data_IF_939609935992
#
_entry.id   IF_939609935992
#
_cell.length_a   1.000
_cell.length_b   1.000
_cell.length_c   1.000
_cell.angle_alpha   90.00
_cell.angle_beta   90.00
_cell.angle_gamma   90.00
#
_symmetry.space_group_name_H-M   'P 1'
#
loop_
_entity.id
_entity.type
_entity.pdbx_description
1 polymer ?
#
# COMPACT_ATOMS: atom_id res chain seq x y z
N UNK A 1 -33.29 48.53 -52.30
CA UNK A 1 -31.98 49.41 -51.14
C UNK A 1 -31.85 48.86 -50.29
N UNK A 2 -31.36 47.18 -49.91
CA UNK A 2 -30.85 46.16 -48.81
C UNK A 2 -29.26 46.88 -48.45
N UNK A 3 -29.49 47.16 -47.29
CA UNK A 3 -28.47 47.21 -46.48
C UNK A 3 -27.68 46.62 -45.83
N UNK A 4 -26.65 45.43 -46.46
CA UNK A 4 -26.07 44.10 -46.33
C UNK A 4 -25.38 44.59 -44.55
N UNK A 5 -25.78 44.33 -43.27
CA UNK A 5 -24.86 44.18 -42.22
C UNK A 5 -23.92 43.23 -42.17
N UNK A 6 -22.70 43.13 -42.25
CA UNK A 6 -21.97 42.29 -41.83
C UNK A 6 -21.72 41.91 -40.52
N UNK A 7 -21.99 41.32 -39.81
CA UNK A 7 -21.95 40.92 -38.26
C UNK A 7 -20.41 39.76 -38.30
N UNK A 8 -19.12 40.42 -38.22
CA UNK A 8 -18.16 39.34 -38.21
C UNK A 8 -18.33 39.28 -36.83
N UNK A 9 -18.61 38.12 -36.47
CA UNK A 9 -18.93 37.50 -34.88
C UNK A 9 -16.99 36.95 -34.74
N UNK A 10 -16.27 37.92 -34.34
CA UNK A 10 -15.17 37.55 -33.24
C UNK A 10 -15.12 35.71 -32.97
N UNK A 11 -14.74 35.37 -33.21
CA UNK A 11 -14.43 33.73 -32.68
C UNK A 11 -13.90 34.38 -31.42
N UNK A 12 -14.50 33.83 -30.12
CA UNK A 12 -13.40 33.71 -28.98
C UNK A 12 -12.41 33.80 -28.86
N UNK A 13 -10.99 34.03 -28.96
CA UNK A 13 -9.48 34.08 -28.32
C UNK A 13 -9.72 33.28 -27.30
N UNK A 14 -9.65 31.47 -27.24
CA UNK A 14 -9.17 30.77 -26.00
C UNK A 14 -7.91 31.05 -26.23
N UNK A 15 -7.38 32.03 -24.93
CA UNK A 15 -6.52 32.25 -24.19
C UNK A 15 -5.74 30.61 -23.96
N UNK A 16 -4.64 30.25 -24.21
CA UNK A 16 -4.40 28.72 -24.14
C UNK A 16 -4.24 28.71 -22.49
N UNK A 17 -4.80 28.06 -22.11
CA UNK A 17 -4.34 28.30 -20.43
C UNK A 17 -3.14 28.16 -19.98
N UNK A 18 -2.42 29.03 -19.55
CA UNK A 18 -1.08 29.09 -19.36
C UNK A 18 -0.48 27.70 -18.07
N UNK A 19 0.34 27.29 -18.63
CA UNK A 19 0.76 26.07 -17.83
C UNK A 19 0.95 26.46 -16.42
N UNK A 20 0.85 24.79 -15.65
CA UNK A 20 1.32 25.10 -14.48
C UNK A 20 2.26 25.60 -14.18
N UNK A 21 2.57 26.16 -12.74
CA UNK A 21 3.78 26.80 -12.34
C UNK A 21 4.78 25.30 -12.42
N UNK A 22 4.00 24.29 -11.63
CA UNK A 22 5.19 22.80 -11.37
C UNK A 22 4.05 21.89 -11.79
N UNK A 23 4.53 20.54 -12.70
CA UNK A 23 3.72 19.74 -13.05
C UNK A 23 4.68 18.52 -12.65
N UNK A 24 4.42 17.90 -11.54
CA UNK A 24 5.03 16.90 -11.66
C UNK A 24 4.13 15.20 -11.58
N UNK A 25 4.74 14.57 -13.11
CA UNK A 25 4.08 13.34 -13.33
C UNK A 25 4.69 12.04 -13.30
N UNK A 26 4.80 11.18 -12.19
CA UNK A 26 5.55 10.24 -11.70
C UNK A 26 5.23 9.42 -12.58
N UNK A 27 3.86 8.98 -13.25
CA UNK A 27 4.08 8.19 -13.82
C UNK A 27 4.31 8.01 -15.40
N UNK A 28 3.97 9.36 -15.93
CA UNK A 28 5.10 9.33 -16.94
C UNK A 28 6.55 9.50 -17.01
N UNK A 29 6.44 9.76 -15.52
CA UNK A 29 8.44 10.60 -15.37
C UNK A 29 8.50 11.75 -16.15
N UNK A 30 7.79 12.55 -16.04
CA UNK A 30 7.54 14.07 -16.96
C UNK A 30 7.69 15.17 -15.65
N UNK A 31 8.88 16.11 -15.85
CA UNK A 31 8.64 17.23 -14.46
C UNK A 31 9.20 18.27 -15.28
N UNK A 32 8.04 19.17 -14.92
CA UNK A 32 8.06 20.42 -15.86
C UNK A 32 7.90 21.58 -14.51
N UNK A 33 8.67 22.63 -15.17
CA UNK A 33 8.28 24.14 -14.32
C UNK A 33 7.81 24.78 -15.18
N UNK A 34 6.86 25.58 -15.11
CA UNK A 34 6.45 26.69 -15.96
C UNK A 34 6.50 26.21 -17.59
N UNK A 35 6.05 24.78 -17.49
CA UNK A 35 6.02 23.80 -18.80
C UNK A 35 7.27 23.74 -19.73
N UNK A 36 8.24 23.97 -19.36
CA UNK A 36 10.13 23.42 -19.40
C UNK A 36 10.14 22.53 -18.88
N UNK A 37 10.19 21.03 -19.35
CA UNK A 37 11.27 19.69 -18.78
C UNK A 37 12.59 20.37 -17.89
N UNK A 38 12.23 19.63 -17.33
CA UNK A 38 13.53 19.47 -15.85
C UNK A 38 14.05 18.74 -14.95
N UNK A 39 15.00 17.84 -14.90
CA UNK A 39 15.45 16.53 -13.78
C UNK A 39 14.30 16.79 -12.60
N UNK A 40 13.88 15.90 -12.08
CA UNK A 40 13.41 15.96 -10.72
C UNK A 40 14.18 16.52 -9.47
N UNK A 41 15.31 16.29 -9.59
CA UNK A 41 16.12 16.78 -8.67
C UNK A 41 16.46 18.07 -8.42
N UNK A 42 16.18 18.77 -9.85
CA UNK A 42 16.03 20.08 -9.41
C UNK A 42 15.03 21.01 -8.92
N UNK A 43 13.77 20.14 -8.93
CA UNK A 43 11.93 20.05 -8.62
C UNK A 43 11.84 19.44 -7.41
N UNK A 44 12.39 18.72 -6.54
CA UNK A 44 12.10 17.99 -5.64
C UNK A 44 13.49 17.22 -5.16
N UNK A 45 13.13 17.81 -3.40
CA UNK A 45 14.00 17.02 -2.74
C UNK A 45 13.73 15.52 -2.02
N UNK A 46 14.39 14.71 -1.69
CA UNK A 46 13.99 13.85 -0.77
C UNK A 46 14.87 13.42 0.32
N UNK A 47 14.52 12.66 1.64
CA UNK A 47 15.12 11.96 2.11
C UNK A 47 14.57 11.20 2.64
N UNK A 48 15.04 9.73 3.11
CA UNK A 48 14.65 8.78 3.63
C UNK A 48 15.95 7.70 4.36
N UNK A 49 16.39 8.13 5.68
CA UNK A 49 17.63 7.37 6.43
C UNK A 49 18.06 5.90 6.01
N UNK A 50 16.46 4.64 6.27
CA UNK A 50 16.64 3.05 6.42
C UNK A 50 16.26 3.06 4.36
N UNK A 51 16.92 2.08 4.40
CA UNK A 51 16.47 1.38 2.82
C UNK A 51 14.76 0.80 2.94
N UNK A 52 14.45 0.83 1.42
CA UNK A 52 12.94 0.05 2.18
C UNK A 52 12.34 -0.50 0.71
N UNK A 53 11.50 -1.24 0.50
CA UNK A 53 10.79 -2.20 -0.47
C UNK A 53 10.39 -1.36 -1.82
N UNK A 54 10.52 -1.55 -2.80
CA UNK A 54 8.93 -1.33 -3.93
C UNK A 54 8.96 -2.23 -4.85
N UNK A 55 8.23 -2.52 -5.69
CA UNK A 55 7.83 -3.03 -7.08
C UNK A 55 8.68 -2.18 -8.34
N UNK A 56 8.92 -2.39 -9.13
CA UNK A 56 9.36 -1.48 -10.54
C UNK A 56 8.84 -2.20 -11.24
N UNK A 57 9.16 -1.35 -12.47
CA UNK A 57 8.51 -1.38 -13.51
C UNK A 57 8.27 -2.73 -14.20
N UNK A 58 9.25 -3.85 -13.93
CA UNK A 58 9.12 -5.08 -14.05
C UNK A 58 7.95 -5.99 -13.53
N UNK A 59 7.63 -5.31 -12.50
CA UNK A 59 7.17 -6.11 -11.33
C UNK A 59 7.43 -7.14 -10.29
N UNK A 60 8.66 -6.61 -10.27
CA UNK A 60 9.97 -7.22 -9.43
C UNK A 60 9.97 -6.39 -7.97
N UNK A 61 10.08 -6.59 -6.90
CA UNK A 61 10.11 -6.59 -5.55
C UNK A 61 11.77 -6.11 -5.22
N UNK A 62 12.20 -4.42 -5.32
CA UNK A 62 13.86 -4.05 -5.63
C UNK A 62 13.78 -3.36 -3.93
N UNK A 63 14.66 -3.29 -3.14
CA UNK A 63 15.32 -2.47 -2.31
C UNK A 63 15.79 -1.20 -2.87
N UNK A 64 15.24 0.20 -2.33
CA UNK A 64 15.84 1.54 -2.54
C UNK A 64 16.57 1.58 -1.43
N UNK A 65 17.92 2.33 -1.51
CA UNK A 65 18.63 2.54 -0.87
C UNK A 65 18.43 3.78 -0.27
N UNK A 66 18.99 4.44 0.68
CA UNK A 66 18.66 5.56 1.58
C UNK A 66 18.79 6.46 0.69
N UNK A 67 18.16 7.84 0.68
CA UNK A 67 17.55 8.69 -0.10
C UNK A 67 17.02 8.72 -1.27
N UNK A 68 16.97 7.48 -1.57
CA UNK A 68 16.74 7.19 -3.01
C UNK A 68 15.15 6.76 -3.04
N UNK A 69 14.34 8.01 -3.96
CA UNK A 69 12.51 8.24 -4.32
C UNK A 69 12.39 6.52 -4.73
N UNK A 70 10.85 6.50 -4.28
CA UNK A 70 10.14 5.42 -4.85
C UNK A 70 9.22 5.20 -5.67
N UNK A 71 9.82 5.09 -7.32
CA UNK A 71 8.70 4.73 -7.65
C UNK A 71 8.17 3.69 -8.31
N UNK A 72 7.03 3.35 -7.80
CA UNK A 72 6.04 2.48 -7.48
C UNK A 72 5.38 1.87 -8.32
N UNK A 73 5.27 0.75 -8.70
CA UNK A 73 4.33 -0.62 -9.28
C UNK A 73 3.34 -1.23 -8.70
N UNK A 74 2.62 -1.48 -9.39
CA UNK A 74 1.80 -3.19 -9.74
C UNK A 74 2.71 -4.71 -10.29
N UNK A 75 2.54 -5.54 -9.31
CA UNK A 75 2.99 -6.83 -9.65
C UNK A 75 3.15 -7.31 -11.42
N UNK A 76 1.84 -6.11 -12.22
CA UNK A 76 1.49 -6.42 -13.05
C UNK A 76 2.48 -5.34 -14.26
N UNK A 77 2.97 -4.83 -13.56
CA UNK A 77 3.81 -3.74 -14.38
C UNK A 77 2.99 -2.03 -14.27
N UNK A 78 1.42 -1.52 -14.24
CA UNK A 78 1.09 -0.77 -13.83
C UNK A 78 1.88 0.10 -12.81
N UNK A 79 2.25 1.54 -13.23
CA UNK A 79 2.88 2.57 -12.77
C UNK A 79 1.82 2.64 -11.69
N UNK A 80 2.32 3.34 -10.37
CA UNK A 80 1.28 4.10 -9.31
C UNK A 80 2.08 5.22 -8.52
N UNK A 81 2.71 5.37 -8.96
CA UNK A 81 4.06 6.60 -9.13
C UNK A 81 4.80 7.20 -8.01
N UNK A 82 4.70 7.73 -7.27
CA UNK A 82 5.41 8.88 -6.04
C UNK A 82 5.69 7.99 -4.98
N UNK A 83 5.85 6.65 -4.18
CA UNK A 83 5.51 6.41 -3.02
C UNK A 83 6.36 7.35 -1.79
N UNK A 84 5.27 7.54 -0.76
CA UNK A 84 5.66 8.09 0.21
C UNK A 84 4.94 7.70 1.66
N UNK A 85 5.67 7.13 2.55
CA UNK A 85 5.57 6.57 3.78
C UNK A 85 5.70 7.23 4.63
N UNK A 86 4.82 7.13 5.90
CA UNK A 86 5.43 7.86 7.57
C UNK A 86 6.15 6.49 8.05
N UNK A 87 6.79 7.14 9.29
CA UNK A 87 7.72 6.12 9.45
C UNK A 87 6.84 4.76 10.37
N UNK A 88 7.37 3.77 10.01
CA UNK A 88 6.73 2.76 10.69
C UNK A 88 7.63 1.30 11.16
N UNK A 89 7.17 0.36 12.31
CA UNK A 89 8.04 -0.41 12.69
C UNK A 89 7.23 -1.87 12.34
N UNK A 90 7.87 -3.17 12.21
CA UNK A 90 7.39 -4.07 12.39
C UNK A 90 7.49 -4.99 13.27
N UNK A 91 6.43 -4.96 14.39
CA UNK A 91 6.32 -5.89 15.13
C UNK A 91 6.30 -7.27 15.57
N UNK A 92 6.22 -8.10 14.34
CA UNK A 92 6.48 -9.43 14.40
C UNK A 92 7.53 -9.47 13.88
N UNK A 93 8.27 -10.47 14.45
CA UNK A 93 9.65 -11.32 14.01
C UNK A 93 9.73 -12.27 14.40
N UNK A 94 10.45 -13.43 13.38
CA UNK A 94 10.58 -13.28 12.19
C UNK A 94 9.48 -13.22 11.12
N UNK A 95 9.45 -11.99 10.27
CA UNK A 95 8.73 -11.71 9.38
C UNK A 95 9.02 -12.81 8.28
N UNK A 96 9.92 -13.22 8.00
CA UNK A 96 9.91 -14.67 7.20
C UNK A 96 9.35 -15.68 7.76
N UNK A 97 8.51 -16.62 7.37
CA UNK A 97 7.62 -17.51 7.89
C UNK A 97 8.32 -18.99 8.46
N UNK A 98 9.67 -18.67 7.76
CA UNK A 98 10.81 -19.89 7.70
C UNK A 98 11.24 -20.43 9.05
N UNK A 99 11.01 -19.97 10.13
CA UNK A 99 10.68 -20.53 11.49
C UNK A 99 10.29 -19.53 12.43
N UNK A 100 10.07 -20.16 14.15
CA UNK A 100 9.73 -19.18 15.23
C UNK A 100 8.39 -18.79 14.87
N UNK A 101 7.54 -19.95 13.84
CA UNK A 101 6.10 -19.71 13.53
C UNK A 101 5.40 -21.07 14.53
N UNK A 102 4.45 -21.66 15.18
CA UNK A 102 3.67 -22.28 14.84
C UNK A 102 2.75 -22.44 13.87
N UNK A 103 3.22 -24.21 13.68
CA UNK A 103 2.61 -24.24 11.91
C UNK A 103 1.42 -25.69 12.28
N UNK A 104 0.12 -25.28 12.23
CA UNK A 104 -0.82 -26.64 12.09
C UNK A 104 -0.79 -26.85 10.51
N UNK A 105 -0.70 -28.33 10.21
CA UNK A 105 -0.99 -28.61 8.63
C UNK A 105 -0.14 -27.95 7.43
N UNK A 106 1.40 -27.65 7.49
CA UNK A 106 1.78 -26.48 6.92
C UNK A 106 3.51 -27.24 6.30
N UNK A 107 4.13 -26.74 5.22
CA UNK A 107 5.27 -27.12 4.75
C UNK A 107 6.41 -25.70 4.81
N UNK A 108 7.41 -26.10 3.96
CA UNK A 108 8.25 -24.80 3.76
C UNK A 108 8.45 -25.05 2.46
N UNK A 109 8.42 -23.47 1.10
CA UNK A 109 8.40 -23.73 0.22
C UNK A 109 9.10 -21.95 -0.48
N UNK A 110 9.56 -21.84 -1.41
CA UNK A 110 10.19 -20.29 -1.73
C UNK A 110 8.71 -19.94 -2.06
N UNK A 111 8.80 -18.34 -1.32
CA UNK A 111 8.04 -17.10 -2.13
C UNK A 111 7.89 -16.79 -3.70
N UNK A 112 7.09 -16.15 -4.29
CA UNK A 112 7.51 -15.96 -5.93
C UNK A 112 8.77 -14.97 -5.69
N UNK A 113 8.52 -14.23 -4.70
CA UNK A 113 9.99 -13.37 -4.78
C UNK A 113 11.21 -14.22 -4.16
N UNK A 114 11.32 -15.07 -4.21
CA UNK A 114 12.22 -15.79 -3.61
C UNK A 114 12.52 -15.66 -1.83
N UNK A 115 11.61 -15.38 -1.56
CA UNK A 115 11.72 -15.13 0.27
C UNK A 115 11.15 -16.49 0.69
N UNK A 116 11.39 -16.36 1.86
CA UNK A 116 10.76 -18.13 2.92
C UNK A 116 9.01 -17.97 2.58
N UNK A 117 8.36 -18.52 2.49
CA UNK A 117 7.21 -18.68 2.69
C UNK A 117 6.72 -20.16 3.31
N UNK A 118 5.77 -20.20 3.03
CA UNK A 118 4.66 -21.45 4.11
C UNK A 118 3.48 -22.09 3.58
N UNK A 119 3.29 -22.86 3.00
CA UNK A 119 2.09 -23.45 2.51
C UNK A 119 1.22 -24.41 3.35
N UNK A 120 0.54 -24.03 3.67
CA UNK A 120 -0.53 -24.39 4.70
C UNK A 120 -1.68 -25.15 4.03
N UNK A 121 -1.63 -26.57 3.57
CA UNK A 121 -2.61 -27.28 3.47
C UNK A 121 -3.42 -28.47 3.99
N UNK A 122 -5.02 -28.33 3.91
CA UNK A 122 -5.84 -28.92 4.36
C UNK A 122 -6.15 -30.25 3.59
N UNK A 123 -6.35 -31.30 4.73
CA UNK A 123 -6.35 -32.69 4.70
C UNK A 123 -7.86 -32.82 4.96
N UNK A 124 -8.48 -33.73 4.37
CA UNK A 124 -10.19 -33.86 4.35
C UNK A 124 -10.62 -34.54 6.04
N UNK A 125 -11.13 -33.74 6.66
CA UNK A 125 -11.92 -34.33 7.96
C UNK A 125 -10.45 -33.82 9.00
N UNK A 126 -9.04 -33.47 8.74
CA UNK A 126 -8.35 -32.73 9.22
C UNK A 126 -8.71 -31.17 10.59
N UNK A 127 -8.33 -31.21 11.64
CA UNK A 127 -8.94 -29.94 12.52
C UNK A 127 -8.50 -28.80 11.88
N UNK A 128 -8.05 -27.64 12.50
CA UNK A 128 -7.47 -26.44 12.35
C UNK A 128 -6.03 -26.41 11.41
N UNK A 129 -6.18 -25.72 10.35
CA UNK A 129 -5.18 -25.47 9.50
C UNK A 129 -4.43 -24.15 9.76
N UNK A 130 -3.29 -23.78 10.40
CA UNK A 130 -3.05 -22.21 10.61
C UNK A 130 -1.78 -22.09 10.67
N UNK A 131 -1.10 -20.83 10.58
CA UNK A 131 0.25 -20.59 10.97
C UNK A 131 -0.36 -19.23 12.56
N UNK A 132 0.43 -19.46 13.38
CA UNK A 132 0.70 -18.32 14.70
C UNK A 132 1.66 -18.13 15.03
N UNK A 133 1.63 -17.06 15.58
CA UNK A 133 2.70 -16.28 16.19
C UNK A 133 2.37 -15.52 17.68
N UNK A 134 2.96 -15.29 18.89
CA UNK A 134 2.41 -14.18 19.52
C UNK A 134 3.33 -13.14 19.49
N UNK A 135 2.58 -12.07 18.93
CA UNK A 135 2.77 -10.63 19.03
C UNK A 135 2.29 -9.70 20.31
N UNK A 136 3.14 -8.99 21.24
CA UNK A 136 2.64 -8.32 22.04
C UNK A 136 2.60 -7.02 21.31
N UNK A 137 0.90 -6.31 21.65
CA UNK A 137 1.03 -5.03 21.01
C UNK A 137 0.36 -4.52 22.54
N UNK A 138 0.26 -2.83 22.21
CA UNK A 138 -0.33 -2.34 22.93
C UNK A 138 -1.87 -1.73 23.03
N UNK A 139 -2.29 -2.18 24.56
CA UNK A 139 -4.15 -2.62 24.13
C UNK A 139 -4.66 -1.25 23.71
N UNK A 140 -5.81 -1.60 23.46
CA UNK A 140 -6.71 -0.48 22.94
C UNK A 140 -6.01 0.69 21.62
N UNK A 141 -5.36 0.21 21.23
CA UNK A 141 -4.52 1.01 20.08
C UNK A 141 -4.92 0.13 19.10
N UNK A 142 -4.73 1.19 17.77
CA UNK A 142 -5.06 0.02 16.02
C UNK A 142 -3.70 -0.26 15.96
N UNK A 143 -3.81 -1.54 15.39
CA UNK A 143 -2.75 -2.26 14.67
C UNK A 143 -3.22 -2.58 13.55
N UNK A 144 -2.67 -2.63 12.18
CA UNK A 144 -2.92 -3.48 10.90
C UNK A 144 -1.78 -4.65 11.29
N UNK A 145 -2.40 -5.81 11.35
CA UNK A 145 -1.47 -6.88 10.39
C UNK A 145 -1.69 -7.06 8.76
N UNK A 146 -0.77 -7.40 8.19
CA UNK A 146 -0.78 -7.84 6.38
C UNK A 146 0.00 -9.11 6.92
N UNK A 147 -0.06 -9.46 5.03
CA UNK A 147 0.38 -10.68 4.52
C UNK A 147 0.22 -10.80 3.02
N UNK A 148 1.34 -11.26 2.29
CA UNK A 148 1.48 -11.97 1.12
C UNK A 148 0.72 -13.31 1.05
N UNK A 149 0.19 -12.93 0.13
CA UNK A 149 -0.20 -14.63 -0.18
C UNK A 149 -0.77 -15.20 -1.55
N UNK A 150 -0.70 -16.48 -1.94
CA UNK A 150 -1.09 -16.62 -3.14
C UNK A 150 -2.92 -16.75 -3.69
N UNK A 151 -3.15 -16.28 -4.29
CA UNK A 151 -4.42 -16.21 -4.65
C UNK A 151 -5.43 -17.24 -5.39
N UNK A 152 -4.62 -18.31 -5.97
CA UNK A 152 -4.76 -19.10 -7.17
C UNK A 152 -5.08 -20.21 -6.45
N UNK A 153 -4.76 -20.35 -5.35
CA UNK A 153 -4.57 -21.98 -4.80
C UNK A 153 -5.71 -22.01 -4.23
N UNK A 154 -6.74 -21.14 -3.25
CA UNK A 154 -8.02 -21.50 -2.49
C UNK A 154 -8.67 -20.29 -2.59
N UNK A 155 -10.16 -20.31 -2.33
CA UNK A 155 -10.53 -19.20 -2.38
C UNK A 155 -10.93 -18.17 -0.80
N UNK A 156 -10.83 -18.91 -0.21
CA UNK A 156 -10.95 -18.28 1.22
C UNK A 156 -10.06 -18.32 2.18
N UNK A 157 -9.39 -17.20 2.93
CA UNK A 157 -8.64 -16.82 3.90
C UNK A 157 -9.19 -16.21 5.30
N UNK A 158 -8.38 -16.31 6.24
CA UNK A 158 -9.03 -15.82 7.64
C UNK A 158 -7.83 -15.82 8.49
N UNK A 159 -7.61 -14.31 8.62
CA UNK A 159 -7.02 -13.55 9.13
C UNK A 159 -7.69 -13.48 11.13
N UNK A 160 -6.97 -13.73 12.00
CA UNK A 160 -7.73 -14.45 13.28
C UNK A 160 -6.79 -13.71 14.58
N UNK A 161 -7.17 -13.56 15.84
CA UNK A 161 -6.27 -13.38 16.75
C UNK A 161 -6.45 -12.17 18.06
N UNK A 162 -5.25 -12.01 18.79
CA UNK A 162 -5.57 -11.37 19.92
C UNK A 162 -6.42 -11.05 20.99
N UNK A 163 -6.87 -12.44 21.01
CA UNK A 163 -8.08 -12.33 21.85
C UNK A 163 -9.49 -11.80 22.02
N UNK A 164 -9.47 -11.29 20.59
CA UNK A 164 -10.74 -11.12 19.93
C UNK A 164 -11.95 -12.39 19.63
N UNK A 165 -12.60 -13.03 20.41
CA UNK A 165 -13.00 -14.40 20.00
C UNK A 165 -12.71 -15.08 18.91
N UNK A 166 -13.77 -15.90 18.58
CA UNK A 166 -13.49 -17.00 17.49
C UNK A 166 -13.22 -15.69 15.93
N UNK A 167 -13.64 -14.83 16.05
CA UNK A 167 -13.60 -13.30 15.08
C UNK A 167 -11.95 -12.51 14.64
N UNK A 168 -12.65 -12.51 13.24
CA UNK A 168 -11.04 -11.94 12.33
C UNK A 168 -11.80 -11.06 11.11
N UNK A 169 -10.46 -11.39 10.23
CA UNK A 169 -10.60 -10.74 8.92
C UNK A 169 -11.09 -11.86 8.00
N UNK A 170 -12.18 -12.44 7.05
CA UNK A 170 -12.62 -13.28 6.08
C UNK A 170 -11.73 -12.42 4.97
N UNK A 171 -11.39 -13.09 3.94
CA UNK A 171 -11.21 -13.33 2.20
C UNK A 171 -11.72 -13.75 1.45
N UNK A 172 -12.39 -13.19 0.49
CA UNK A 172 -12.66 -13.95 -1.03
C UNK A 172 -11.30 -13.52 -2.00
N UNK A 173 -10.62 -14.50 -1.50
CA UNK A 173 -8.97 -13.90 -2.75
C UNK A 173 -9.47 -13.99 -3.76
N UNK A 174 -10.76 -14.82 -4.48
CA UNK A 174 -10.87 -14.82 -5.84
C UNK A 174 -11.77 -13.55 -6.32
N UNK A 175 -12.35 -13.18 -5.36
CA UNK A 175 -13.26 -11.62 -5.53
C UNK A 175 -12.29 -10.68 -5.30
N UNK A 176 -11.44 -10.83 -4.43
CA UNK A 176 -10.62 -9.38 -4.57
C UNK A 176 -11.64 -8.55 -3.39
N UNK A 177 -11.88 -9.73 -2.48
CA UNK A 177 -13.19 -8.63 -1.19
C UNK A 177 -12.36 -9.29 0.22
N UNK A 178 -12.97 -8.48 1.00
CA UNK A 178 -12.52 -8.69 2.79
C UNK A 178 -13.29 -8.02 3.69
N UNK A 179 -13.94 -9.17 4.55
CA UNK A 179 -14.99 -8.53 5.33
C UNK A 179 -14.54 -8.88 7.27
N UNK A 180 -14.87 -7.82 7.72
CA UNK A 180 -14.63 -7.66 8.82
C UNK A 180 -15.34 -8.68 9.77
N UNK A 181 -15.25 -9.79 10.42
CA UNK A 181 -15.97 -10.29 11.41
C UNK A 181 -15.30 -10.04 12.75
N UNK A 182 -17.01 -9.69 13.53
CA UNK A 182 -16.72 -9.09 15.06
C UNK A 182 -15.96 -7.85 15.32
N UNK A 183 -14.73 -7.89 16.47
CA UNK A 183 -14.48 -6.95 16.99
C UNK A 183 -12.88 -6.44 16.15
N UNK A 184 -12.69 -7.02 14.56
CA UNK A 184 -11.54 -6.25 14.25
C UNK A 184 -12.45 -4.98 13.29
N UNK A 185 -11.75 -3.76 13.05
CA UNK A 185 -12.31 -2.70 12.19
C UNK A 185 -11.89 -2.16 11.13
N UNK A 186 -10.59 -3.15 10.31
CA UNK A 186 -10.26 -2.81 8.95
C UNK A 186 -10.33 -3.86 8.46
N UNK A 187 -10.56 -4.27 7.15
CA UNK A 187 -10.13 -5.61 6.27
C UNK A 187 -10.04 -4.77 4.56
N UNK A 188 -8.63 -4.98 4.09
CA UNK A 188 -8.28 -4.59 3.08
C UNK A 188 -7.68 -5.82 2.42
N UNK A 189 -7.76 -6.19 0.95
CA UNK A 189 -7.30 -6.63 -0.14
C UNK A 189 -6.47 -5.87 -1.12
N UNK A 190 -5.59 -6.30 -1.55
CA UNK A 190 -4.82 -5.32 -2.29
C UNK A 190 -4.35 -6.76 -3.42
N UNK A 191 -5.13 -6.63 -4.63
CA UNK A 191 -4.73 -7.70 -5.92
C UNK A 191 -3.85 -6.81 -6.40
N UNK A 192 -2.14 -7.48 -6.28
CA UNK A 192 -1.13 -7.28 -7.15
C UNK A 192 -0.59 -7.76 -8.26
N UNK A 193 -1.56 -9.20 -8.23
CA UNK A 193 -1.20 -10.14 -9.39
C UNK A 193 -2.22 -10.52 -9.39
N UNK A 194 -2.40 -11.75 -11.00
CA UNK A 194 -3.72 -12.86 -11.21
C UNK A 194 -3.12 -13.95 -10.08
N UNK A 195 -2.19 -13.55 -9.25
CA UNK A 195 -1.86 -14.75 -8.35
C UNK A 195 -1.41 -14.78 -7.22
N UNK A 196 -1.36 -13.21 -6.93
CA UNK A 196 -0.87 -12.84 -5.62
C UNK A 196 -1.58 -12.10 -5.01
N UNK A 197 -1.72 -11.66 -4.12
CA UNK A 197 -2.60 -10.53 -2.99
C UNK A 197 -2.16 -10.28 -1.76
N UNK A 198 -1.72 -8.98 -1.46
CA UNK A 198 -1.79 -8.59 0.13
C UNK A 198 -2.58 -8.60 0.77
N UNK A 199 -3.26 -9.17 1.92
CA UNK A 199 -4.39 -8.73 2.66
C UNK A 199 -3.67 -8.27 4.20
N UNK A 200 -5.01 -7.40 4.40
CA UNK A 200 -4.32 -6.90 5.56
C UNK A 200 -5.97 -6.70 6.55
N UNK A 201 -5.56 -6.94 7.77
CA UNK A 201 -6.97 -6.55 8.91
C UNK A 201 -6.54 -5.47 10.06
N UNK A 202 -7.34 -4.98 10.55
CA UNK A 202 -7.22 -3.66 11.27
C UNK A 202 -8.02 -3.91 12.74
N UNK A 203 -7.48 -3.77 13.60
CA UNK A 203 -7.99 -3.89 15.28
C UNK A 203 -6.99 -3.31 16.19
N UNK A 204 -7.92 -3.18 17.35
CA UNK A 204 -7.50 -2.78 18.84
C UNK A 204 -7.23 -4.08 19.46
N UNK A 205 -6.17 -4.41 20.14
CA UNK A 205 -6.43 -6.00 20.86
C UNK A 205 -7.11 -5.40 22.53
N UNK A 206 -7.94 -6.14 22.93
CA UNK A 206 -8.45 -6.00 24.12
C UNK A 206 -7.48 -6.55 25.02
N UNK A 207 -7.29 -7.89 24.68
CA UNK A 207 -5.62 -8.47 25.34
C UNK A 207 -4.62 -8.79 24.14
N UNK A 208 -3.73 -9.99 24.71
CA UNK A 208 -2.79 -10.27 23.88
C UNK A 208 -2.80 -11.62 23.78
N UNK A 209 -2.55 -11.86 23.06
CA UNK A 209 -3.15 -13.41 21.97
C UNK A 209 -1.80 -13.65 20.83
N UNK A 210 -2.44 -14.85 20.11
CA UNK A 210 -1.68 -15.34 19.05
C UNK A 210 -2.33 -14.47 18.15
N UNK A 211 -1.23 -14.49 16.74
CA UNK A 211 -1.64 -13.99 15.11
C UNK A 211 -2.26 -15.17 14.94
N UNK A 212 -3.03 -15.09 14.01
CA UNK A 212 -2.93 -16.58 13.24
C UNK A 212 -3.53 -16.20 11.96
N UNK A 213 -3.38 -17.41 10.98
CA UNK A 213 -3.67 -17.38 9.53
C UNK A 213 -4.08 -18.05 9.40
N UNK A 214 -4.53 -18.73 8.57
CA UNK A 214 -5.37 -19.79 7.45
C UNK A 214 -6.05 -20.02 6.25
N UNK A 215 -6.14 -21.22 5.98
CA UNK A 215 -7.18 -21.13 4.91
C UNK A 215 -8.99 -20.92 5.32
N UNK A 216 -9.61 -20.66 4.80
CA UNK A 216 -11.28 -20.79 5.32
C UNK A 216 -11.88 -21.60 4.07
N UNK A 217 -13.57 -21.94 4.29
CA UNK A 217 -14.29 -22.59 3.40
C UNK A 217 -15.10 -21.50 3.34
N UNK A 218 -15.54 -20.27 4.09
CA UNK A 218 -15.98 -19.14 3.33
C UNK A 218 -15.45 -17.64 3.79
N UNK A 219 -15.76 -16.33 3.56
CA UNK A 219 -15.80 -15.37 4.00
C UNK A 219 -16.10 -14.95 5.58
N UNK A 220 -16.74 -15.37 5.89
CA UNK A 220 -16.81 -15.64 7.84
C UNK A 220 -16.48 -16.55 8.47
N UNK A 221 -15.04 -17.07 8.14
CA UNK A 221 -13.71 -18.18 8.50
C UNK A 221 -14.78 -19.20 8.95
N UNK A 222 -15.57 -20.03 8.35
CA UNK A 222 -15.84 -21.42 8.20
C UNK A 222 -14.89 -22.48 8.00
N UNK A 223 -14.91 -23.58 8.89
CA UNK A 223 -13.45 -24.24 8.33
C UNK A 223 -14.13 -25.94 8.16
N UNK A 224 -15.02 -26.30 7.03
CA UNK A 224 -16.05 -27.12 7.05
C UNK A 224 -14.83 -27.58 5.45
N UNK A 225 -13.88 -28.18 6.02
CA UNK A 225 -12.56 -28.39 4.85
C UNK A 225 -13.50 -29.65 4.20
N UNK A 226 -12.98 -29.49 2.92
CA UNK A 226 -13.61 -31.08 1.90
C UNK A 226 -12.13 -31.53 2.11
N UNK A 227 -10.66 -30.72 2.32
CA UNK A 227 -9.75 -31.37 1.56
C UNK A 227 -9.15 -30.83 0.36
N UNK A 228 -7.97 -30.41 0.36
CA UNK A 228 -7.47 -30.05 -1.57
C UNK A 228 -7.08 -28.27 -1.15
N UNK A 229 -7.85 -27.57 -0.28
CA UNK A 229 -7.50 -26.42 0.34
C UNK A 229 -5.92 -26.36 0.61
N UNK A 230 -5.34 -25.00 -0.33
CA UNK A 230 -4.22 -24.50 0.06
C UNK A 230 -3.84 -23.27 -0.18
N UNK A 231 -2.87 -22.72 0.80
CA UNK A 231 -2.61 -21.31 0.98
C UNK A 231 -1.23 -20.95 1.24
N UNK A 232 -0.14 -20.12 0.38
CA UNK A 232 0.76 -20.30 0.54
C UNK A 232 0.92 -18.30 1.21
N UNK A 233 1.56 -18.56 2.03
CA UNK A 233 2.21 -16.83 2.50
C UNK A 233 3.46 -16.64 2.95
N UNK A 234 3.50 -15.54 3.10
CA UNK A 234 4.73 -14.61 3.29
C UNK A 234 4.90 -13.11 3.65
N UNK A 235 6.05 -12.64 4.11
CA UNK A 235 5.84 -11.32 4.88
C UNK A 235 5.22 -11.23 6.00
N UNK A 236 5.29 -11.59 6.54
CA UNK A 236 4.20 -11.12 8.09
C UNK A 236 4.96 -9.66 8.35
N UNK A 237 3.48 -9.32 8.91
CA UNK A 237 3.88 -7.39 9.31
C UNK A 237 2.80 -6.87 10.18
N UNK A 238 3.55 -5.84 11.43
CA UNK A 238 2.32 -5.93 12.33
C UNK A 238 2.70 -4.46 12.74
N UNK A 239 1.89 -3.68 12.23
CA UNK A 239 2.35 -1.95 12.38
C UNK A 239 1.18 -1.72 13.25
N UNK A 240 1.96 -0.33 13.98
CA UNK A 240 0.56 0.52 14.96
C UNK A 240 0.00 1.51 13.75
N UNK A 241 -1.22 1.63 14.01
CA UNK A 241 -2.09 2.47 13.19
C UNK A 241 -3.09 1.55 12.27
N UNK A 242 -3.69 2.07 11.16
CA UNK A 242 -4.86 1.90 10.62
C UNK A 242 -4.12 1.48 9.12
N UNK A 243 -2.73 1.52 8.26
CA UNK A 243 -2.65 1.11 7.21
C UNK A 243 -1.46 0.39 7.28
N UNK A 244 -1.32 -0.73 6.42
CA UNK A 244 -0.35 -1.35 6.37
C UNK A 244 0.53 -0.97 5.07
N UNK A 245 1.97 -0.27 5.71
CA UNK A 245 3.17 -0.16 4.40
C UNK A 245 3.81 -1.35 4.00
N UNK A 246 5.27 -0.91 3.01
CA UNK A 246 5.85 -1.73 2.71
C UNK A 246 6.66 -2.37 2.91
N UNK A 247 6.67 -3.70 3.12
CA UNK A 247 7.42 -4.98 3.63
C UNK A 247 8.60 -4.02 4.57
N UNK A 248 9.04 -4.26 5.81
CA UNK A 248 10.05 -4.20 6.67
C UNK A 248 10.28 -5.38 7.38
N UNK A 249 11.43 -6.11 6.53
CA UNK A 249 11.82 -7.29 7.51
C UNK A 249 12.17 -7.08 8.68
N UNK A 250 12.29 -8.44 9.49
CA UNK A 250 12.44 -8.72 10.63
C UNK A 250 12.98 -10.36 10.51
N UNK A 251 13.81 -10.19 11.90
CA UNK A 251 14.11 -11.65 11.87
C UNK A 251 14.59 -12.23 13.17
N UNK A 252 15.47 -11.55 13.96
CA UNK A 252 15.34 -12.14 15.90
C UNK A 252 14.64 -10.75 16.33
N UNK A 253 14.77 -9.51 15.91
CA UNK A 253 14.33 -8.68 16.70
C UNK A 253 12.78 -7.87 15.72
N UNK A 254 12.29 -6.82 15.86
CA UNK A 254 11.51 -5.04 15.53
C UNK A 254 12.35 -4.73 15.05
N UNK A 255 11.90 -4.26 13.76
CA UNK A 255 12.51 -3.38 12.92
C UNK A 255 11.96 -2.20 12.20
N UNK A 256 12.60 -0.88 12.01
CA UNK A 256 12.16 0.31 11.82
C UNK A 256 12.23 0.67 10.35
N UNK A 257 11.62 1.33 9.79
CA UNK A 257 11.38 2.13 8.45
C UNK A 257 11.39 3.89 8.91
N UNK A 258 12.39 4.37 8.13
CA UNK A 258 12.08 5.85 8.94
C UNK A 258 11.09 6.83 7.53
N UNK A 259 10.46 7.72 7.70
CA UNK A 259 9.73 8.55 7.00
C UNK A 259 10.20 8.95 5.61
N UNK A 260 9.21 8.88 4.71
CA UNK A 260 10.09 9.62 3.73
C UNK A 260 9.83 10.54 3.75
N UNK A 261 10.58 12.05 3.73
CA UNK A 261 10.40 13.16 3.60
C UNK A 261 10.56 13.81 2.20
N UNK A 262 9.69 14.07 1.31
CA UNK A 262 9.69 15.19 0.20
C UNK A 262 9.60 16.66 0.29
N UNK A 263 10.09 17.58 -0.49
CA UNK A 263 10.23 19.18 -0.74
C UNK A 263 10.67 19.64 -1.52
N UNK A 264 9.24 20.41 -2.00
CA UNK A 264 9.50 21.23 -3.59
C UNK A 264 10.97 21.99 -3.80
N UNK A 265 11.27 22.37 -4.38
CA UNK A 265 12.80 23.09 -4.56
C UNK A 265 12.18 24.12 -6.12
N UNK A 266 12.70 25.64 -5.08
CA UNK A 266 12.55 26.36 -6.58
C UNK A 266 11.64 26.87 -6.82
N UNK A 267 10.39 26.79 -6.37
CA UNK A 267 9.09 27.31 -6.14
C UNK A 267 8.92 27.99 -5.11
N UNK A 268 8.12 28.98 -5.37
CA UNK A 268 7.39 29.70 -3.89
C UNK A 268 6.26 30.84 -4.48
N UNK A 269 5.73 30.86 -3.29
CA UNK A 269 3.96 32.09 -3.50
C UNK A 269 3.11 31.22 -3.36
N UNK A 270 2.11 32.09 -3.69
CA UNK A 270 0.48 31.33 -3.76
C UNK A 270 -0.05 30.48 -4.67
N UNK A 271 -0.37 29.17 -4.15
CA UNK A 271 -0.70 28.36 -5.24
C UNK A 271 -2.09 27.66 -5.02
N UNK A 272 -2.45 27.03 -6.01
CA UNK A 272 -3.06 26.26 -5.76
C UNK A 272 -2.76 24.98 -5.98
N UNK A 273 -2.79 23.80 -5.47
CA UNK A 273 -2.23 22.65 -5.35
C UNK A 273 -3.33 21.26 -5.79
N UNK A 274 -2.86 20.59 -6.87
CA UNK A 274 -3.68 19.28 -6.82
C UNK A 274 -2.55 18.40 -7.21
N UNK A 275 -3.18 17.67 -5.96
CA UNK A 275 -2.16 15.77 -5.83
C UNK A 275 -3.21 14.91 -6.63
N UNK A 276 -3.26 14.23 -7.80
CA UNK A 276 -3.69 12.94 -8.19
C UNK A 276 -3.12 11.78 -7.51
N UNK A 277 -3.70 10.54 -6.73
CA UNK A 277 -3.27 9.62 -6.55
C UNK A 277 -3.47 8.32 -7.42
N UNK A 278 -3.03 7.39 -7.21
CA UNK A 278 -2.96 6.36 -7.84
C UNK A 278 -4.51 5.16 -7.96
N UNK A 279 -4.98 5.59 -6.98
CA UNK A 279 -6.42 5.18 -7.49
C UNK A 279 -7.65 6.37 -8.82
N UNK A 280 -6.95 7.43 -8.57
CA UNK A 280 -7.53 8.16 -9.76
C UNK A 280 -8.15 9.55 -9.37
N UNK A 281 -8.58 9.37 -7.41
CA UNK A 281 -8.64 10.26 -6.69
C UNK A 281 -7.92 11.14 -6.73
N UNK A 282 -8.26 12.74 -6.28
CA UNK A 282 -7.53 13.72 -6.36
C UNK A 282 -7.86 14.77 -4.99
N UNK A 283 -6.65 14.93 -4.67
CA UNK A 283 -6.68 15.94 -3.14
C UNK A 283 -6.31 17.68 -3.96
N UNK A 284 -7.25 18.59 -3.35
CA UNK A 284 -7.27 20.08 -4.13
C UNK A 284 -7.13 21.09 -2.95
N UNK A 285 -5.74 21.48 -2.86
CA UNK A 285 -5.73 22.23 -1.79
C UNK A 285 -5.34 24.07 -2.26
N UNK A 286 -6.73 24.74 -1.88
CA UNK A 286 -6.35 26.07 -2.65
C UNK A 286 -5.88 27.17 -1.77
N UNK A 287 -4.91 28.07 -2.32
CA UNK A 287 -4.35 29.14 -2.12
C UNK A 287 -3.45 28.66 -0.80
N UNK A 288 -2.34 27.84 -1.31
CA UNK A 288 -1.49 26.82 -0.62
C UNK A 288 0.24 28.42 -0.66
N UNK A 289 0.50 28.45 0.89
CA UNK A 289 1.59 28.87 0.26
C UNK A 289 2.73 28.71 0.38
N UNK A 290 3.28 28.66 -0.96
CA UNK A 290 4.33 27.32 -1.14
C UNK A 290 6.15 28.20 -0.72
N UNK A 291 6.72 27.25 -0.43
CA UNK A 291 8.10 27.86 0.13
C UNK A 291 9.25 26.82 -0.20
N UNK A 292 10.16 26.62 -0.29
CA UNK A 292 11.52 25.82 0.00
C UNK A 292 11.14 24.82 0.85
N UNK A 293 11.24 23.76 -0.07
CA UNK A 293 11.01 21.89 0.83
C UNK A 293 9.15 22.02 1.28
N UNK A 294 8.23 22.57 1.18
CA UNK A 294 6.43 22.58 0.96
C UNK A 294 6.61 20.91 0.16
N UNK A 295 5.93 20.42 1.28
CA UNK A 295 4.79 19.18 0.97
C UNK A 295 3.69 19.11 1.98
N UNK A 296 3.08 17.95 1.06
CA UNK A 296 1.47 18.24 2.13
C UNK A 296 1.79 17.23 3.18
N UNK A 297 1.46 17.43 4.15
CA UNK A 297 1.61 16.89 5.33
C UNK A 297 0.32 16.02 5.30
N UNK A 298 -0.93 16.27 4.61
CA UNK A 298 -2.40 15.64 4.71
C UNK A 298 -1.80 14.81 3.78
N UNK A 299 -1.47 13.66 3.27
CA UNK A 299 -1.86 12.76 2.17
C UNK A 299 -2.94 11.27 2.47
N UNK A 300 -4.08 11.25 2.28
CA UNK A 300 -4.73 9.86 2.26
C UNK A 300 -4.33 8.73 1.94
N UNK A 301 -3.11 8.72 0.76
CA UNK A 301 -2.59 7.89 0.18
C UNK A 301 -1.31 8.04 0.23
N UNK A 302 -0.62 6.77 0.45
CA UNK A 302 1.36 6.90 -0.01
C UNK A 302 1.51 6.85 -1.28
N UNK A 303 0.71 6.58 -2.33
CA UNK A 303 1.42 7.12 -3.56
C UNK A 303 0.64 8.46 -4.20
N UNK A 304 1.25 8.72 -5.12
CA UNK A 304 1.42 10.21 -5.74
C UNK A 304 1.38 10.10 -7.66
N UNK A 305 0.48 10.00 -7.93
CA UNK A 305 0.57 9.78 -9.58
C UNK A 305 1.18 11.00 -10.00
N UNK A 306 0.82 12.26 -9.52
CA UNK A 306 1.16 13.12 -9.69
C UNK A 306 0.49 14.63 -9.24
N UNK A 307 1.10 15.73 -9.30
CA UNK A 307 1.37 17.36 -8.26
C UNK A 307 1.52 18.40 -9.12
N UNK A 308 0.36 18.74 -9.27
CA UNK A 308 0.75 20.21 -9.87
C UNK A 308 0.16 21.44 -8.88
N UNK A 309 0.91 22.79 -9.21
CA UNK A 309 0.97 24.04 -9.00
C UNK A 309 0.38 24.85 -10.02
N UNK A 310 -0.54 25.38 -9.43
CA UNK A 310 -1.19 27.19 -10.20
C UNK A 310 -1.26 28.06 -9.82
N UNK A 311 -0.57 29.13 -9.89
CA UNK A 311 -0.34 30.50 -9.68
C UNK A 311 -2.01 31.40 -9.45
N UNK A 312 -2.11 31.77 -8.11
CA UNK A 312 -3.39 32.34 -8.27
C UNK A 312 -3.07 33.65 -8.19
#
# INVERSE_FOLDING_TARGET
>A
MEIGLSLALAAPRACPASPPALDLDFIARSFRRGGTEVPLATVMSFARASPASYVDAAGVARIAPADTPRVDHELSGRPRGLLLEAAAANRVYPSDLGSGWNVSGGTSLPAPDGSAARLLTVNAGAGDCYLSRSVSLTLGQPHTVSLCCRRDQTRYAMLYGFGNGPAGVGFDLWAGTARVNANWTGAEIEILSPQVARIAGTLSPASNGLLALGPATSDTGEKAFSGGEALTVWNAQVETGLCATSPIPTSTAEAERTADRAGLIGISGLHDVEIAHDDGTKTVLPAQEIAEGWWSAALPRPHIARLTLHRV
#
